data_IF_558699529807
#
_entry.id   IF_558699529807
#
_cell.length_a   1.000
_cell.length_b   1.000
_cell.length_c   1.000
_cell.angle_alpha   90.00
_cell.angle_beta   90.00
_cell.angle_gamma   90.00
#
_symmetry.space_group_name_H-M   'P 1'
#
loop_
_entity.id
_entity.type
_entity.pdbx_description
1 polymer ?
#
# COMPACT_ATOMS: atom_id res chain seq x y z
N UNK A 1 1.27 -20.56 2.91
CA UNK A 1 0.31 -20.11 3.24
C UNK A 1 -0.65 -20.13 4.28
N UNK A 2 -1.74 -21.23 4.33
CA UNK A 2 -2.11 -21.95 5.30
C UNK A 2 -1.27 -22.56 6.43
N UNK A 3 -0.51 -22.61 6.49
CA UNK A 3 0.02 -22.97 7.74
C UNK A 3 0.82 -21.82 8.48
N UNK A 4 0.39 -20.67 7.73
CA UNK A 4 0.73 -19.40 8.82
C UNK A 4 0.15 -18.62 8.33
N UNK A 5 -0.73 -17.41 9.32
CA UNK A 5 -1.59 -16.56 9.19
C UNK A 5 -1.28 -15.24 9.68
N UNK A 6 -0.07 -14.69 8.76
CA UNK A 6 0.57 -13.11 9.13
C UNK A 6 -0.56 -12.08 8.78
N UNK A 7 -0.39 -10.76 8.95
CA UNK A 7 -0.85 -10.07 9.03
C UNK A 7 0.01 -9.38 7.32
N UNK A 8 -1.16 -9.87 6.17
CA UNK A 8 -0.41 -9.70 5.28
C UNK A 8 -0.41 -8.47 4.05
N UNK A 9 -0.07 -7.65 3.93
CA UNK A 9 -0.05 -6.46 3.29
C UNK A 9 0.11 -6.48 1.66
N UNK A 10 -0.89 -6.63 0.92
CA UNK A 10 -0.34 -6.31 -0.64
C UNK A 10 -0.24 -5.32 -0.80
N UNK A 11 0.79 -4.82 -2.18
CA UNK A 11 0.83 -3.41 -2.35
C UNK A 11 1.42 -3.40 -4.04
N UNK A 12 0.21 -2.37 -4.47
CA UNK A 12 0.54 -2.28 -6.25
C UNK A 12 0.40 -1.08 -6.54
N UNK A 13 0.31 -0.45 -7.44
CA UNK A 13 0.34 1.08 -8.21
C UNK A 13 1.77 1.25 -9.12
N UNK A 14 1.46 2.03 -9.90
CA UNK A 14 2.32 2.51 -10.89
C UNK A 14 3.91 2.99 -10.13
N UNK A 15 4.02 3.85 -9.42
CA UNK A 15 5.25 4.40 -8.91
C UNK A 15 4.94 4.14 -7.54
N UNK A 16 6.30 4.40 -6.27
CA UNK A 16 6.36 4.28 -5.11
C UNK A 16 6.29 3.08 -4.28
N UNK A 17 5.68 2.07 -5.49
CA UNK A 17 5.73 0.68 -4.35
C UNK A 17 6.81 0.36 -3.48
N UNK A 18 7.95 0.30 -4.08
CA UNK A 18 8.79 -0.38 -3.18
C UNK A 18 8.96 0.47 -2.09
N UNK A 19 9.48 1.91 -2.29
CA UNK A 19 9.20 3.27 -1.04
C UNK A 19 7.90 2.57 -0.09
N UNK A 20 6.84 2.83 -0.28
CA UNK A 20 5.58 2.33 0.25
C UNK A 20 5.94 1.18 1.21
N UNK A 21 6.39 0.07 0.36
CA UNK A 21 6.65 -1.60 0.80
C UNK A 21 7.91 -1.49 1.93
N UNK A 22 8.84 -0.53 1.91
CA UNK A 22 10.01 -0.44 2.82
C UNK A 22 9.29 0.36 4.51
N UNK A 23 8.51 1.59 4.24
CA UNK A 23 8.28 2.11 5.02
C UNK A 23 7.11 1.54 5.90
N UNK A 24 6.21 0.76 5.13
CA UNK A 24 4.76 -0.39 6.09
C UNK A 24 5.48 -1.02 6.64
N UNK A 25 6.77 -1.66 6.14
CA UNK A 25 7.71 -2.78 7.11
C UNK A 25 7.77 -2.27 7.89
N UNK A 26 8.81 -0.68 8.13
CA UNK A 26 9.25 -0.08 9.06
C UNK A 26 8.61 -0.03 10.31
N UNK A 27 7.30 0.51 9.83
CA UNK A 27 6.17 0.19 11.07
C UNK A 27 5.75 -0.93 11.71
N UNK A 28 5.48 -2.13 10.75
CA UNK A 28 4.81 -3.17 11.39
C UNK A 28 6.24 -3.99 11.68
N UNK A 29 7.40 -3.93 11.35
CA UNK A 29 8.81 -4.15 12.40
C UNK A 29 9.15 -3.51 14.40
N UNK A 30 8.16 -2.52 14.12
CA UNK A 30 8.15 -2.12 15.01
C UNK A 30 7.54 -2.94 16.91
N UNK A 31 6.85 -3.53 15.82
CA UNK A 31 5.31 -4.65 16.97
C UNK A 31 5.92 -6.35 16.22
N UNK A 32 6.14 -6.36 14.95
CA UNK A 32 5.67 -7.30 14.77
C UNK A 32 7.48 -7.79 13.95
N UNK A 33 7.27 -9.39 14.04
CA UNK A 33 8.53 -10.14 12.94
C UNK A 33 8.02 -10.11 12.26
N UNK A 34 8.54 -9.13 10.53
CA UNK A 34 8.24 -9.05 9.30
C UNK A 34 8.84 -9.48 8.41
N UNK A 35 8.49 -10.29 7.39
CA UNK A 35 8.73 -10.81 6.43
C UNK A 35 8.30 -9.66 5.25
N UNK A 36 9.64 -9.18 4.38
CA UNK A 36 9.29 -7.98 3.18
C UNK A 36 9.85 -9.04 1.60
N UNK A 37 9.03 -8.55 0.65
CA UNK A 37 9.63 -8.79 -0.82
C UNK A 37 11.14 -8.22 -0.66
N UNK A 38 12.11 -8.58 -0.83
CA UNK A 38 13.43 -8.47 -1.58
C UNK A 38 13.28 -7.76 -2.58
N UNK A 39 14.63 -6.32 -2.89
CA UNK A 39 14.30 -6.24 -4.20
C UNK A 39 13.03 -6.27 -5.03
N UNK A 40 13.50 -6.89 -6.47
CA UNK A 40 12.74 -6.85 -7.67
C UNK A 40 11.76 -8.47 -7.23
N UNK A 41 11.51 -8.90 -6.33
CA UNK A 41 11.02 -10.03 -6.39
C UNK A 41 9.80 -9.96 -6.15
N UNK A 42 8.85 -9.21 -7.07
CA UNK A 42 7.65 -8.71 -7.29
C UNK A 42 6.68 -9.41 -8.10
N UNK A 43 7.31 -10.45 -8.92
CA UNK A 43 6.18 -10.64 -9.89
C UNK A 43 5.75 -12.59 -9.94
N UNK A 44 5.44 -12.68 -10.95
CA UNK A 44 4.93 -14.14 -10.35
C UNK A 44 5.77 -15.37 -10.47
N UNK A 45 7.14 -15.10 -10.52
CA UNK A 45 8.15 -16.04 -9.91
C UNK A 45 8.72 -15.61 -8.71
N UNK A 46 9.28 -14.34 -8.44
CA UNK A 46 9.54 -13.70 -6.99
C UNK A 46 9.15 -13.52 -5.87
N UNK A 47 7.13 -13.50 -5.98
CA UNK A 47 6.58 -13.45 -4.80
C UNK A 47 6.41 -14.44 -4.79
N UNK A 48 6.32 -16.02 -4.91
CA UNK A 48 6.24 -17.37 -4.02
C UNK A 48 7.23 -17.70 -3.57
N UNK A 49 8.46 -16.82 -4.25
CA UNK A 49 9.62 -17.36 -3.19
C UNK A 49 9.93 -16.47 -2.24
N UNK A 50 9.33 -15.29 -2.45
CA UNK A 50 9.46 -14.82 -0.69
C UNK A 50 8.40 -15.57 0.45
N UNK A 51 7.10 -15.51 0.27
CA UNK A 51 6.17 -16.24 0.76
C UNK A 51 6.59 -17.30 1.23
N UNK A 52 7.72 -18.33 0.46
CA UNK A 52 8.51 -19.56 1.00
C UNK A 52 8.94 -19.12 2.24
N UNK A 53 9.64 -17.87 2.31
CA UNK A 53 10.61 -17.51 3.45
C UNK A 53 9.56 -17.05 4.76
N UNK A 54 8.60 -17.67 4.57
CA UNK A 54 7.77 -17.39 6.24
C UNK A 54 7.85 -18.19 7.23
N UNK A 55 8.24 -17.79 8.51
CA UNK A 55 8.60 -18.54 9.07
C UNK A 55 7.31 -18.56 10.40
N UNK A 56 7.95 -19.58 11.20
CA UNK A 56 6.57 -19.57 13.16
C UNK A 56 6.78 -17.67 13.32
N UNK A 57 7.95 -17.01 13.37
CA UNK A 57 7.96 -15.47 13.92
C UNK A 57 7.55 -14.99 13.05
N UNK A 58 7.10 -14.73 12.04
CA UNK A 58 6.39 -14.42 11.12
C UNK A 58 5.05 -13.64 11.09
N UNK A 59 4.63 -12.84 12.10
CA UNK A 59 3.55 -12.48 12.24
C UNK A 59 2.88 -11.13 11.27
N UNK A 60 3.65 -10.79 10.38
CA UNK A 60 3.13 -9.48 9.35
C UNK A 60 4.38 -10.05 8.46
N UNK A 61 4.00 -9.81 6.81
CA UNK A 61 4.37 -10.05 5.62
C UNK A 61 4.31 -8.60 4.86
N UNK A 62 5.28 -7.92 3.84
CA UNK A 62 4.87 -6.98 3.30
C UNK A 62 4.89 -7.32 2.07
N UNK A 63 4.07 -7.53 1.10
CA UNK A 63 4.42 -8.12 -0.52
C UNK A 63 3.96 -7.15 -1.00
N UNK A 64 5.33 -7.01 -2.48
CA UNK A 64 5.14 -5.58 -3.32
C UNK A 64 4.77 -6.72 -5.03
N UNK A 65 3.65 -6.07 -5.25
CA UNK A 65 3.12 -6.58 -6.94
C UNK A 65 3.05 -5.98 -7.93
N UNK A 66 4.66 -6.24 -8.70
CA UNK A 66 4.55 -5.68 -9.58
C UNK A 66 3.26 -5.97 -10.49
N UNK A 67 3.48 -5.21 -11.96
CA UNK A 67 2.04 -5.72 -12.85
C UNK A 67 2.94 -6.29 -14.36
N UNK A 68 2.91 -6.75 -14.98
CA UNK A 68 2.53 -7.34 -16.21
C UNK A 68 1.02 -7.70 -16.39
N UNK A 69 0.49 -7.86 -17.62
CA UNK A 69 -0.67 -8.38 -18.00
C UNK A 69 -1.09 -9.73 -17.32
N UNK A 70 -2.79 -9.95 -16.38
CA UNK A 70 -2.96 -10.55 -15.66
C UNK A 70 -2.06 -11.03 -14.39
N UNK A 71 -1.11 -10.62 -13.95
CA UNK A 71 -0.32 -11.11 -12.94
C UNK A 71 -0.47 -10.69 -11.57
N UNK A 72 -1.27 -9.31 -11.49
CA UNK A 72 -1.54 -9.05 -9.89
C UNK A 72 -3.30 -10.41 -9.80
N UNK A 73 -3.69 -10.67 -10.04
CA UNK A 73 -4.72 -11.54 -9.57
C UNK A 73 -3.94 -12.49 -9.35
N UNK A 74 -3.20 -13.33 -9.97
CA UNK A 74 -2.69 -14.26 -9.50
C UNK A 74 -1.98 -14.04 -8.73
N UNK A 75 -1.44 -13.35 -8.26
CA UNK A 75 0.09 -12.74 -6.84
C UNK A 75 -1.32 -12.64 -6.39
N UNK A 76 -1.82 -12.03 -5.77
CA UNK A 76 -3.13 -11.65 -4.89
C UNK A 76 -3.57 -12.84 -4.61
N UNK A 77 -3.90 -13.99 -5.15
CA UNK A 77 -4.71 -15.69 -5.02
C UNK A 77 -3.84 -16.11 -4.33
N UNK A 78 -2.64 -15.97 -4.73
CA UNK A 78 -1.59 -16.94 -4.06
C UNK A 78 -1.10 -16.21 -2.71
N UNK A 79 -0.98 -15.07 -2.78
CA UNK A 79 -0.71 -14.22 -1.41
C UNK A 79 -1.83 -13.71 -0.38
N UNK A 80 -2.95 -13.75 -0.88
CA UNK A 80 -4.29 -13.67 -0.01
C UNK A 80 -3.85 -12.28 0.87
N UNK A 81 -4.33 -11.29 0.38
CA UNK A 81 -4.05 -10.25 1.55
C UNK A 81 -5.12 -9.94 2.45
N UNK A 82 -4.42 -10.00 3.75
CA UNK A 82 -5.60 -9.71 4.84
C UNK A 82 -5.82 -7.62 4.37
N UNK A 83 -4.63 -7.23 4.01
CA UNK A 83 -4.66 -5.40 3.71
C UNK A 83 -3.90 -5.57 2.46
N UNK A 84 -5.14 -4.83 1.63
CA UNK A 84 -4.56 -4.24 -0.05
C UNK A 84 -3.78 -2.87 0.13
N UNK A 85 -3.05 -2.33 -0.79
CA UNK A 85 -2.59 -0.30 -0.99
C UNK A 85 -2.52 -0.45 -2.42
N UNK A 86 -3.02 0.53 -2.65
CA UNK A 86 -2.62 0.99 -3.98
C UNK A 86 -2.44 2.20 -4.08
N UNK A 87 -0.72 2.40 -4.84
CA UNK A 87 -0.24 3.80 -4.59
C UNK A 87 -0.88 4.75 -5.47
N UNK A 88 -1.02 4.48 -6.49
CA UNK A 88 -1.12 5.85 -7.49
C UNK A 88 -1.42 4.85 -8.82
N UNK A 89 -2.53 5.45 -9.94
CA UNK A 89 -2.77 4.89 -11.15
C UNK A 89 -1.63 6.04 -12.01
N UNK A 90 -0.44 5.74 -12.39
CA UNK A 90 0.17 6.51 -13.34
C UNK A 90 -0.03 5.87 -15.13
N UNK A 91 0.81 6.52 -15.64
CA UNK A 91 0.68 5.93 -17.22
C UNK A 91 2.19 5.03 -17.61
N UNK A 92 2.29 4.18 -16.33
CA UNK A 92 3.46 3.09 -16.70
C UNK A 92 2.53 1.55 -17.13
N UNK A 93 3.39 1.49 -17.84
CA UNK A 93 2.27 0.20 -18.89
C UNK A 93 1.50 0.33 -19.75
N UNK A 94 1.34 1.80 -19.95
CA UNK A 94 0.08 2.15 -21.02
C UNK A 94 0.17 1.49 -22.44
N UNK A 95 1.53 1.17 -22.71
CA UNK A 95 1.64 0.61 -24.36
C UNK A 95 0.60 -1.13 -23.85
N UNK A 96 0.52 -2.06 -23.03
CA UNK A 96 0.12 -2.84 -22.52
C UNK A 96 -1.58 -2.69 -22.25
N UNK A 97 -1.95 -1.68 -21.61
CA UNK A 97 -2.65 -1.28 -21.00
C UNK A 97 -3.86 -0.59 -21.54
N UNK A 98 -3.10 0.31 -22.41
CA UNK A 98 -3.74 1.28 -23.13
C UNK A 98 -4.40 2.41 -22.75
N UNK A 99 -5.41 1.82 -21.66
CA UNK A 99 -5.64 3.57 -21.12
C UNK A 99 -5.55 3.62 -19.47
N UNK A 100 -5.55 4.50 -18.86
CA UNK A 100 -5.24 4.84 -17.33
C UNK A 100 -6.80 3.75 -16.52
N UNK A 101 -8.05 4.19 -17.43
CA UNK A 101 -8.77 2.96 -17.12
C UNK A 101 -8.59 1.56 -16.79
N UNK A 102 -7.17 0.94 -17.41
CA UNK A 102 -7.14 -0.17 -17.79
C UNK A 102 -6.22 -0.29 -17.27
N UNK A 103 -5.40 -0.02 -16.58
CA UNK A 103 -4.38 0.19 -15.36
C UNK A 103 -5.03 0.44 -14.37
N UNK A 104 -6.08 0.98 -14.02
CA UNK A 104 -6.85 1.01 -12.97
C UNK A 104 -7.32 -0.46 -12.65
N UNK A 105 -7.87 -0.54 -13.68
CA UNK A 105 -8.50 -2.58 -13.57
C UNK A 105 -7.44 -3.35 -13.06
N UNK A 106 -6.48 -3.46 -13.77
CA UNK A 106 -5.32 -4.42 -13.56
C UNK A 106 -4.61 -4.59 -12.38
N UNK A 107 -4.70 -2.92 -11.45
CA UNK A 107 -4.43 -3.18 -10.19
C UNK A 107 -5.69 -3.25 -9.14
N UNK A 108 -6.71 -2.88 -9.57
CA UNK A 108 -7.87 -3.37 -8.76
C UNK A 108 -7.85 -5.00 -8.64
N UNK A 109 -7.18 -5.71 -9.39
CA UNK A 109 -7.17 -7.39 -9.49
C UNK A 109 -6.03 -7.85 -7.96
N UNK A 110 -5.88 -6.59 -7.17
CA UNK A 110 -5.37 -6.99 -5.94
C UNK A 110 -6.15 -7.46 -5.01
N UNK A 111 -7.47 -7.22 -4.87
CA UNK A 111 -9.03 -7.73 -4.47
C UNK A 111 -9.20 -9.07 -4.64
N UNK A 112 -8.23 -9.74 -6.32
CA UNK A 112 -8.61 -11.26 -6.38
C UNK A 112 -8.51 -11.98 -4.96
N UNK A 113 -7.87 -12.02 -4.52
CA UNK A 113 -6.95 -12.73 -3.49
C UNK A 113 -7.41 -12.38 -1.78
N UNK A 114 -8.53 -10.91 -1.91
CA UNK A 114 -8.85 -10.62 -0.49
C UNK A 114 -10.33 -10.94 0.27
N UNK A 115 -10.46 -11.55 1.13
CA UNK A 115 -11.75 -11.43 1.69
C UNK A 115 -12.94 -10.13 1.59
N UNK A 116 -13.55 -10.32 1.60
CA UNK A 116 -14.67 -9.50 1.04
C UNK A 116 -14.77 -8.10 2.04
N UNK A 117 -14.32 -8.43 3.45
CA UNK A 117 -14.13 -7.51 4.03
C UNK A 117 -12.57 -6.87 4.85
N UNK A 118 -12.23 -7.21 3.77
CA UNK A 118 -10.51 -7.05 3.75
C UNK A 118 -10.30 -5.54 3.46
N UNK A 119 -9.78 -4.64 3.88
CA UNK A 119 -9.58 -3.33 3.69
C UNK A 119 -8.82 -2.79 2.51
N UNK A 120 -8.86 -2.07 1.80
CA UNK A 120 -8.23 -1.48 0.44
C UNK A 120 -7.78 -0.29 1.04
N UNK A 121 -6.55 0.20 0.79
CA UNK A 121 -5.61 1.52 1.36
C UNK A 121 -5.45 2.45 0.00
N UNK A 122 -6.42 3.24 -0.17
CA UNK A 122 -6.12 4.17 -1.56
C UNK A 122 -5.57 5.49 -1.30
N UNK A 123 -4.53 5.39 -2.58
CA UNK A 123 -4.73 7.40 -2.77
C UNK A 123 -6.07 8.70 -3.15
N UNK A 124 -6.28 8.96 -1.87
CA UNK A 124 -7.66 10.13 -2.35
C UNK A 124 -7.27 11.35 -3.21
N UNK A 125 -5.87 11.67 -3.29
CA UNK A 125 -5.47 12.35 -4.37
C UNK A 125 -5.45 12.20 -5.66
N UNK A 126 -5.38 10.82 -5.67
CA UNK A 126 -5.61 10.07 -6.96
C UNK A 126 -7.34 10.58 -7.66
N UNK A 127 -7.16 10.80 -8.81
CA UNK A 127 -9.11 10.99 -9.08
C UNK A 127 -9.31 9.94 -9.95
N UNK A 128 -9.07 8.34 -9.99
CA UNK A 128 -8.92 7.08 -10.68
C UNK A 128 -9.21 6.26 -9.14
N UNK A 129 -8.59 6.63 -7.72
CA UNK A 129 -8.67 6.08 -6.65
C UNK A 129 -9.83 6.56 -5.95
N UNK A 130 -9.56 7.87 -5.79
CA UNK A 130 -10.61 8.53 -4.65
C UNK A 130 -12.63 7.72 -4.83
N UNK A 131 -12.50 7.82 -6.06
CA UNK A 131 -14.25 7.17 -6.19
C UNK A 131 -14.50 5.55 -5.72
N UNK A 132 -13.23 4.71 -5.51
CA UNK A 132 -13.66 3.60 -4.91
C UNK A 132 -13.83 3.47 -3.70
N UNK A 133 -13.95 4.55 -2.60
CA UNK A 133 -14.42 4.44 -1.54
C UNK A 133 -16.22 4.24 -1.80
N UNK A 134 -16.90 4.92 -2.61
CA UNK A 134 -18.16 4.93 -2.81
C UNK A 134 -18.42 3.38 -3.71
N UNK A 135 -17.54 3.12 -4.67
CA UNK A 135 -18.24 1.87 -5.65
C UNK A 135 -17.45 0.83 -5.26
N UNK A 136 -16.71 0.70 -4.21
CA UNK A 136 -16.99 -0.94 -3.34
C UNK A 136 -17.95 -1.19 -2.50
N UNK A 137 -17.62 -2.32 -2.30
CA UNK A 137 -18.58 -2.69 -0.79
C UNK A 137 -17.81 -3.25 0.30
N UNK A 138 -16.28 -3.33 -0.30
CA UNK A 138 -15.25 -3.45 1.26
C UNK A 138 -15.00 -2.10 1.73
N UNK A 139 -14.38 -2.43 3.28
CA UNK A 139 -13.28 -1.06 3.47
C UNK A 139 -12.65 -0.18 2.90
N UNK A 140 -12.68 0.53 2.49
CA UNK A 140 -11.22 1.60 1.40
C UNK A 140 -11.47 2.64 2.32
N UNK A 141 -9.89 2.86 2.67
CA UNK A 141 -9.40 3.96 3.30
C UNK A 141 -8.70 5.10 2.56
N UNK A 142 -9.02 6.34 2.56
CA UNK A 142 -8.06 6.79 1.45
C UNK A 142 -7.28 8.01 2.35
N UNK A 143 -6.41 7.97 1.99
CA UNK A 143 -5.64 9.36 2.17
C UNK A 143 -4.81 9.87 1.02
N UNK A 144 -4.36 11.33 1.62
CA UNK A 144 -3.64 12.39 0.43
C UNK A 144 -3.28 13.57 1.00
N UNK A 145 -2.43 14.67 0.35
CA UNK A 145 -2.14 15.72 0.80
C UNK A 145 -3.40 17.06 0.33
N UNK A 146 -3.68 16.70 -0.41
CA UNK A 146 -4.89 17.67 -1.32
C UNK A 146 -6.21 17.22 -0.40
N UNK A 147 -6.66 15.86 -0.89
CA UNK A 147 -7.80 15.78 -0.78
C UNK A 147 -8.54 16.05 0.81
N UNK A 148 -9.19 17.21 0.85
CA UNK A 148 -10.07 17.12 1.80
C UNK A 148 -10.73 16.44 2.32
N UNK A 149 -11.53 15.52 1.63
CA UNK A 149 -12.43 14.33 1.93
C UNK A 149 -11.16 12.22 2.46
N UNK A 150 -10.16 12.81 2.04
CA UNK A 150 -9.50 11.31 2.84
C UNK A 150 -8.99 11.33 3.91
N UNK A 151 -9.55 9.96 4.42
CA UNK A 151 -9.68 9.98 6.06
C UNK A 151 -8.52 9.93 6.69
N UNK A 152 -7.29 10.09 5.88
CA UNK A 152 -5.89 10.41 6.56
C UNK A 152 -5.09 11.59 6.08
N UNK A 153 -4.84 12.51 6.25
CA UNK A 153 -4.17 13.29 5.72
C UNK A 153 -2.92 14.25 6.45
N UNK A 154 -1.91 14.67 5.61
CA UNK A 154 -0.85 15.49 5.79
C UNK A 154 -1.20 16.91 5.94
N UNK A 155 -0.23 17.16 7.06
CA UNK A 155 -0.78 19.33 7.01
C UNK A 155 0.58 19.96 7.26
N UNK A 156 0.46 20.95 7.84
CA UNK A 156 1.39 21.48 8.19
C UNK A 156 2.86 20.94 8.28
N UNK A 157 2.91 21.15 6.46
CA UNK A 157 3.89 20.05 5.56
C UNK A 157 5.57 21.16 5.25
N UNK A 158 6.09 21.05 6.07
CA UNK A 158 7.51 21.63 6.09
C UNK A 158 8.60 20.83 5.39
N UNK A 159 9.03 21.19 4.09
CA UNK A 159 9.95 20.75 3.00
C UNK A 159 11.52 21.57 3.65
N UNK A 160 12.55 20.79 3.89
CA UNK A 160 13.96 21.16 4.17
C UNK A 160 14.34 20.36 3.33
N UNK A 161 16.16 20.90 2.69
CA UNK A 161 17.02 20.17 1.99
C UNK A 161 16.55 18.38 1.58
N UNK A 162 16.95 17.81 3.26
CA UNK A 162 16.97 16.55 3.36
C UNK A 162 15.89 15.97 4.31
N UNK A 163 15.02 16.58 4.88
CA UNK A 163 14.10 16.30 5.58
C UNK A 163 12.57 16.74 5.20
N UNK A 164 11.55 16.00 5.78
CA UNK A 164 10.09 16.59 5.42
C UNK A 164 9.53 16.58 6.87
N UNK A 165 9.04 17.42 7.38
CA UNK A 165 7.89 17.56 8.97
C UNK A 165 6.55 17.66 8.63
N UNK A 166 5.81 16.83 9.01
CA UNK A 166 4.59 17.48 8.40
C UNK A 166 3.29 16.25 10.06
N UNK A 167 2.16 17.08 10.16
CA UNK A 167 1.27 16.48 10.79
C UNK A 167 0.24 15.56 10.21
N UNK A 168 0.21 14.47 10.60
CA UNK A 168 -0.89 13.12 9.92
C UNK A 168 -2.03 13.56 11.01
N UNK A 169 -3.06 14.08 10.08
CA UNK A 169 -4.56 13.89 10.53
C UNK A 169 -5.24 12.99 10.18
N UNK A 170 -6.16 12.36 11.47
CA UNK A 170 -6.45 11.47 10.88
C UNK A 170 -8.22 11.04 11.08
N UNK A 171 -8.83 10.65 10.63
CA UNK A 171 -10.43 10.33 10.97
C UNK A 171 -11.28 10.64 11.99
N UNK A 172 -10.32 9.76 12.97
CA UNK A 172 -10.64 10.23 14.49
C UNK A 172 -9.98 11.89 15.36
N UNK A 173 -9.88 12.67 14.60
CA UNK A 173 -9.51 13.38 14.77
C UNK A 173 -8.05 14.04 15.65
N UNK A 174 -7.46 12.59 15.45
CA UNK A 174 -6.09 12.64 16.54
C UNK A 174 -5.01 13.10 15.27
N UNK A 175 -3.80 13.83 16.01
CA UNK A 175 -2.72 14.29 15.20
C UNK A 175 -1.67 13.46 15.40
N UNK A 176 -0.92 13.38 14.50
CA UNK A 176 0.49 12.72 14.89
C UNK A 176 1.90 13.61 14.61
N UNK A 177 2.62 14.22 15.09
CA UNK A 177 4.09 14.75 14.18
C UNK A 177 4.77 13.79 13.68
N UNK A 178 5.08 13.93 12.48
CA UNK A 178 6.27 13.10 11.85
C UNK A 178 7.06 14.05 11.42
N UNK A 179 8.39 13.18 11.33
CA UNK A 179 9.74 13.60 10.53
C UNK A 179 10.47 12.85 9.92
N UNK A 180 10.14 13.11 8.33
CA UNK A 180 11.25 12.08 7.82
C UNK A 180 12.39 12.73 7.22
N UNK A 181 13.19 11.78 7.04
CA UNK A 181 14.81 12.05 6.71
C UNK A 181 14.97 11.61 5.26
N UNK A 182 13.81 12.31 4.68
CA UNK A 182 13.75 12.20 3.45
C UNK A 182 13.06 13.69 2.33
N UNK A 183 13.28 13.93 1.60
CA UNK A 183 13.02 15.18 0.95
C UNK A 183 11.55 14.41 0.15
N UNK A 184 10.54 15.65 -0.25
CA UNK A 184 9.57 14.75 -1.53
C UNK A 184 8.18 14.77 -1.01
N UNK A 185 7.05 15.00 -1.52
CA UNK A 185 6.04 15.17 -1.45
C UNK A 185 5.87 13.75 -1.23
N UNK A 186 6.20 12.83 -2.39
CA UNK A 186 5.86 11.62 -2.71
C UNK A 186 6.18 10.45 -1.24
N UNK A 187 7.19 10.90 -0.43
CA UNK A 187 7.92 9.99 0.65
C UNK A 187 6.73 10.81 1.86
N UNK A 188 5.98 12.14 1.85
CA UNK A 188 4.43 12.15 2.34
C UNK A 188 3.58 10.98 2.36
N UNK A 189 3.32 11.10 1.16
CA UNK A 189 2.18 10.19 0.65
C UNK A 189 2.73 8.72 0.96
N UNK A 190 3.58 7.74 0.97
CA UNK A 190 4.15 6.72 1.05
C UNK A 190 4.35 6.91 2.71
N UNK A 191 4.21 7.70 3.44
CA UNK A 191 4.20 7.39 5.17
C UNK A 191 2.98 7.77 5.47
N UNK A 192 2.20 8.10 4.75
CA UNK A 192 0.28 8.23 4.97
C UNK A 192 0.20 6.77 4.36
N UNK A 193 0.26 6.39 3.56
CA UNK A 193 -0.17 4.48 3.23
C UNK A 193 0.34 4.06 4.57
N UNK A 194 1.78 3.92 5.19
CA UNK A 194 2.42 3.34 6.53
C UNK A 194 1.52 3.46 7.36
N UNK A 195 1.39 4.94 7.71
CA UNK A 195 0.31 5.18 8.68
C UNK A 195 -0.92 4.55 8.57
N UNK A 196 -1.77 4.32 7.53
CA UNK A 196 -2.73 3.83 7.41
C UNK A 196 -2.91 1.79 7.62
N UNK A 197 -1.64 1.49 7.33
CA UNK A 197 -1.50 0.40 7.52
C UNK A 197 -0.90 -0.22 8.68
N UNK A 198 -0.54 0.46 8.85
CA UNK A 198 -0.35 0.87 10.91
C UNK A 198 -1.13 0.38 11.91
N UNK A 199 -2.27 1.81 11.64
CA UNK A 199 -3.94 1.50 12.12
C UNK A 199 -4.51 0.37 11.60
N UNK A 200 -4.67 -0.15 10.81
CA UNK A 200 -5.22 -1.17 10.76
C UNK A 200 -4.95 -2.64 11.08
N UNK A 201 -3.40 -2.48 11.52
CA UNK A 201 -2.45 -3.62 12.20
C UNK A 201 -2.78 -3.12 13.67
N UNK A 202 -3.30 -2.07 14.23
CA UNK A 202 -3.23 -2.13 15.35
C UNK A 202 -1.95 -1.80 16.36
N UNK A 203 -1.34 -0.52 15.75
CA UNK A 203 -0.24 0.13 15.65
C UNK A 203 -0.61 1.39 16.19
#
# INVERSE_FOLDING_TARGET
REKFHPILVGITGSVGKTTTKEMIACVLESQFCTLKTQGNLNNEIGQPKTLLGLEDCHQAAVIEMGMSHFEISRMARTAEPSIGVITNIGYSHIENLKTQEGIRQAKLEIQDGMAADAPLVVNGDDPLLAPLKRELSRPVITYGMHSEKADVRAADVERKAQSTSFSILAQDGSTYPVELPCAGDHNVMNALAAFCVGRLAGI
#
